data_IF_104125133843
#
_entry.id   IF_104125133843
#
_cell.length_a   1.000
_cell.length_b   1.000
_cell.length_c   1.000
_cell.angle_alpha   90.00
_cell.angle_beta   90.00
_cell.angle_gamma   90.00
#
_symmetry.space_group_name_H-M   'P 1'
#
loop_
_entity.id
_entity.type
_entity.pdbx_description
1 polymer ?
#
# COMPACT_ATOMS: atom_id res chain seq x y z
N UNK A 1 12.28 -0.64 4.83
CA UNK A 1 11.20 -0.84 5.67
C UNK A 1 11.63 -1.62 7.47
N UNK A 2 11.86 -0.34 8.20
CA UNK A 2 11.20 -1.22 9.78
C UNK A 2 10.09 -1.50 9.62
N UNK A 3 9.32 -2.73 9.92
CA UNK A 3 8.29 -3.53 9.88
C UNK A 3 7.38 -2.88 10.94
N UNK A 4 6.58 -1.79 11.10
CA UNK A 4 5.27 -1.03 11.96
C UNK A 4 4.35 -1.52 11.40
N UNK A 5 3.19 -1.59 12.62
CA UNK A 5 1.78 -1.73 12.55
C UNK A 5 1.06 -1.28 11.23
N UNK A 6 1.33 0.38 10.65
CA UNK A 6 0.89 1.04 9.85
C UNK A 6 1.15 0.08 8.39
N UNK A 7 2.38 -0.60 8.41
CA UNK A 7 2.84 -1.05 6.77
C UNK A 7 2.12 -2.70 6.55
N UNK A 8 2.13 -2.93 8.02
CA UNK A 8 0.63 -4.75 7.70
C UNK A 8 -0.61 -4.03 7.46
N UNK A 9 -1.38 -3.00 7.39
CA UNK A 9 -2.38 -2.20 7.01
C UNK A 9 -1.92 -1.91 5.10
N UNK A 10 -1.05 -1.44 5.04
CA UNK A 10 -0.67 -1.11 3.62
C UNK A 10 -0.39 -2.71 2.79
N UNK A 11 0.24 -3.40 3.23
CA UNK A 11 0.60 -4.88 2.48
C UNK A 11 -1.28 -5.39 2.84
N UNK A 12 -1.62 -5.23 3.66
CA UNK A 12 -3.19 -6.06 3.48
C UNK A 12 -3.98 -5.65 2.75
N UNK A 13 -3.87 -4.24 2.51
CA UNK A 13 -4.57 -3.82 1.16
C UNK A 13 -4.85 -3.69 0.05
N UNK A 14 -2.80 -3.98 -0.05
CA UNK A 14 -2.79 -4.49 -1.48
C UNK A 14 -3.03 -5.99 -1.65
N UNK A 15 -2.96 -6.70 -0.76
CA UNK A 15 -3.21 -8.24 -1.09
C UNK A 15 -4.81 -8.22 -1.28
N UNK A 16 -5.78 -7.42 -0.45
CA UNK A 16 -7.05 -7.46 -0.43
C UNK A 16 -7.48 -6.89 -2.06
N UNK A 17 -6.74 -5.88 -2.51
CA UNK A 17 -7.10 -5.39 -3.77
C UNK A 17 -6.64 -6.23 -4.81
N UNK A 18 -5.51 -6.93 -4.45
CA UNK A 18 -5.01 -7.99 -5.50
C UNK A 18 -3.72 -7.50 -6.46
N UNK A 19 -3.43 -5.72 -6.12
CA UNK A 19 -2.51 -5.04 -6.65
C UNK A 19 -1.99 -3.75 -6.37
N UNK A 20 -1.18 -3.37 -6.40
CA UNK A 20 -1.05 -1.58 -6.22
C UNK A 20 -1.63 -0.44 -6.50
N UNK A 21 -2.29 -0.83 -7.83
CA UNK A 21 -3.07 0.12 -8.50
C UNK A 21 -4.42 0.47 -7.76
N UNK A 22 -5.31 -1.14 -8.16
CA UNK A 22 -6.56 -1.07 -7.63
C UNK A 22 -6.41 -0.37 -5.26
N UNK A 23 -5.26 -1.12 -4.83
CA UNK A 23 -5.35 -0.87 -3.44
C UNK A 23 -4.83 0.86 -3.28
N UNK A 24 -4.02 1.66 -4.42
CA UNK A 24 -4.09 2.94 -4.50
C UNK A 24 -5.35 3.77 -4.47
N UNK A 25 -6.05 3.21 -5.37
CA UNK A 25 -8.07 4.00 -6.08
C UNK A 25 -8.76 3.55 -4.47
N UNK A 26 -8.44 2.26 -3.79
CA UNK A 26 -9.22 2.18 -2.44
C UNK A 26 -8.63 3.41 -1.33
N UNK A 27 -7.57 3.80 -1.52
CA UNK A 27 -7.09 4.10 -0.23
C UNK A 27 -7.02 6.12 -0.28
N UNK A 28 -7.42 6.34 -2.07
CA UNK A 28 -7.79 7.43 -2.28
C UNK A 28 -6.00 8.28 -2.26
N UNK A 29 -4.97 7.61 -2.75
CA UNK A 29 -3.51 8.05 -3.21
C UNK A 29 -3.65 7.80 -4.34
N UNK A 30 -2.15 8.58 -4.82
CA UNK A 30 -1.66 7.83 -6.12
C UNK A 30 -1.25 6.43 -5.78
N UNK A 31 -0.81 5.98 -7.06
CA UNK A 31 -0.16 4.56 -7.29
C UNK A 31 1.15 4.55 -6.90
N UNK A 32 1.92 5.72 -7.01
CA UNK A 32 3.58 6.14 -6.84
C UNK A 32 3.89 6.31 -5.36
N UNK A 33 2.36 7.19 -4.50
CA UNK A 33 2.66 7.27 -3.15
C UNK A 33 3.20 6.24 -2.58
N UNK A 34 1.60 5.20 -2.85
CA UNK A 34 1.58 3.43 -2.27
C UNK A 34 3.01 3.53 -2.49
N UNK A 35 3.39 2.90 -3.59
CA UNK A 35 4.81 2.41 -3.90
C UNK A 35 6.00 2.58 -3.37
N UNK A 36 5.99 4.20 -3.12
CA UNK A 36 7.44 4.95 -2.32
C UNK A 36 6.95 4.08 -0.64
N UNK A 37 5.73 3.59 -0.41
CA UNK A 37 5.04 3.53 0.82
C UNK A 37 5.93 2.45 1.25
N UNK A 38 5.55 1.40 0.22
CA UNK A 38 6.17 -0.10 0.15
C UNK A 38 7.98 -0.82 0.17
N UNK A 39 8.10 0.87 -0.95
CA UNK A 39 9.60 1.12 -0.88
C UNK A 39 10.64 0.73 0.17
N UNK A 40 9.81 2.26 0.80
CA UNK A 40 10.72 2.52 2.13
C UNK A 40 11.09 1.56 3.03
#
# INVERSE_FOLDING_TARGET
MHIEFRHLRTIRAIHRAGGLARAADILNITQSALSHQVKG
#
